data_IF_416399619454
#
_entry.id   IF_416399619454
#
_cell.length_a   1.000
_cell.length_b   1.000
_cell.length_c   1.000
_cell.angle_alpha   90.00
_cell.angle_beta   90.00
_cell.angle_gamma   90.00
#
_symmetry.space_group_name_H-M   'P 1'
#
loop_
_entity.id
_entity.type
_entity.pdbx_description
1 polymer ?
#
# COMPACT_ATOMS: atom_id res chain seq x y z
N UNK A 1 -31.73 13.02 -1.25
CA UNK A 1 -30.54 11.74 -0.51
C UNK A 1 -29.56 12.83 -0.14
N UNK A 2 -29.00 12.83 1.26
CA UNK A 2 -27.66 13.24 1.89
C UNK A 2 -26.49 12.39 1.21
N UNK A 3 -25.41 13.31 0.73
CA UNK A 3 -24.01 12.71 0.29
C UNK A 3 -23.59 12.16 1.14
N UNK A 4 -23.59 11.11 1.95
CA UNK A 4 -22.63 10.20 3.23
C UNK A 4 -20.76 10.43 2.05
N UNK A 5 -20.47 11.93 3.37
CA UNK A 5 -19.40 12.07 2.97
C UNK A 5 -18.37 10.37 3.16
N UNK A 6 -17.79 10.45 2.05
CA UNK A 6 -17.29 8.70 2.25
C UNK A 6 -15.67 9.57 2.51
N UNK A 7 -15.21 8.73 3.71
CA UNK A 7 -13.83 9.15 3.90
C UNK A 7 -13.21 7.82 3.97
N UNK A 8 -12.08 7.93 3.17
CA UNK A 8 -11.82 6.44 2.75
C UNK A 8 -10.07 6.81 3.05
N UNK A 9 -9.68 5.25 4.40
CA UNK A 9 -8.02 5.32 4.52
C UNK A 9 -7.69 4.56 3.45
N UNK A 10 -6.36 4.61 2.75
CA UNK A 10 -5.27 4.11 1.82
C UNK A 10 -4.49 3.99 2.76
N UNK A 11 -4.15 2.07 2.75
CA UNK A 11 -2.99 1.65 3.24
C UNK A 11 -2.31 0.95 2.19
N UNK A 12 -0.63 1.54 2.45
CA UNK A 12 -0.03 0.28 2.02
C UNK A 12 0.94 -0.37 3.14
N UNK A 13 0.63 -1.50 2.91
CA UNK A 13 1.55 -2.71 4.01
C UNK A 13 2.92 -3.36 3.03
N UNK A 14 3.62 -3.31 4.24
CA UNK A 14 4.75 -4.09 3.76
C UNK A 14 6.08 -3.04 3.89
N UNK A 15 6.76 -3.49 2.96
CA UNK A 15 8.13 -2.05 2.75
C UNK A 15 7.61 -0.83 2.34
N UNK A 16 8.55 0.06 3.33
CA UNK A 16 7.99 1.43 3.14
C UNK A 16 6.56 2.22 3.31
N UNK A 17 5.84 1.02 3.79
CA UNK A 17 4.64 1.19 4.15
C UNK A 17 3.91 2.35 4.78
N UNK A 18 3.09 2.81 4.38
CA UNK A 18 1.99 3.91 4.94
C UNK A 18 0.78 4.24 4.91
N UNK A 19 0.07 5.40 5.12
CA UNK A 19 -1.44 5.69 5.37
C UNK A 19 -1.87 6.75 4.61
N UNK A 20 -2.75 6.65 3.99
CA UNK A 20 -3.31 8.26 3.57
C UNK A 20 -4.69 8.26 3.98
N UNK A 21 -5.06 9.47 3.40
CA UNK A 21 -6.70 9.59 3.86
C UNK A 21 -7.21 10.53 2.67
N UNK A 22 -8.67 10.24 2.29
CA UNK A 22 -9.12 10.40 1.57
C UNK A 22 -10.48 11.12 1.85
N UNK A 23 -10.78 12.29 1.45
CA UNK A 23 -12.43 12.75 1.83
C UNK A 23 -12.84 13.33 0.27
N UNK A 24 -14.05 12.53 -0.34
CA UNK A 24 -14.40 13.43 -1.81
C UNK A 24 -13.91 13.55 -2.80
N UNK A 25 -12.68 12.71 -3.28
CA UNK A 25 -11.84 13.23 -3.74
C UNK A 25 -10.44 13.49 -3.60
N UNK A 26 -10.25 14.59 -2.42
CA UNK A 26 -9.70 14.85 -1.63
C UNK A 26 -8.43 14.61 -0.81
N UNK A 27 -7.08 14.54 -1.21
CA UNK A 27 -6.09 13.96 -0.06
C UNK A 27 -6.10 14.82 0.81
N UNK A 28 -6.45 14.74 2.21
CA UNK A 28 -6.40 15.42 3.58
C UNK A 28 -5.51 15.19 4.08
N UNK A 29 -4.56 13.98 4.35
CA UNK A 29 -3.02 13.72 4.97
C UNK A 29 -2.79 12.54 4.34
N UNK A 30 -1.64 12.30 3.91
CA UNK A 30 -0.69 10.99 3.67
C UNK A 30 0.81 10.94 3.93
N UNK A 31 1.26 10.00 4.86
CA UNK A 31 2.36 10.04 5.19
C UNK A 31 3.20 8.69 5.38
N UNK A 32 4.21 8.05 5.50
CA UNK A 32 4.93 7.09 5.58
C UNK A 32 5.66 6.98 7.13
N UNK A 33 5.71 5.09 7.09
CA UNK A 33 5.30 4.85 8.47
C UNK A 33 6.82 5.55 8.97
N UNK A 34 7.90 5.19 8.62
CA UNK A 34 9.51 5.44 8.56
C UNK A 34 9.27 6.82 8.97
N UNK A 35 8.59 7.72 8.68
CA UNK A 35 8.62 9.04 8.93
C UNK A 35 8.63 9.38 10.61
N UNK A 36 7.48 8.73 10.92
CA UNK A 36 6.83 8.77 12.38
C UNK A 36 7.69 8.03 13.31
N UNK A 37 8.68 6.97 12.58
CA UNK A 37 9.50 5.94 13.70
C UNK A 37 11.06 5.80 13.20
N UNK A 38 11.28 7.01 12.54
CA UNK A 38 12.47 7.06 12.17
C UNK A 38 13.43 5.90 11.91
N UNK A 39 12.49 4.89 10.90
CA UNK A 39 13.26 3.93 10.40
C UNK A 39 12.97 3.60 9.52
N UNK A 40 14.13 3.75 8.52
CA UNK A 40 14.04 3.78 7.19
C UNK A 40 13.77 2.12 6.59
N UNK A 41 13.03 2.05 5.58
CA UNK A 41 11.91 0.93 4.99
C UNK A 41 11.83 0.22 6.07
N UNK A 42 10.74 0.60 6.41
CA UNK A 42 9.74 0.19 7.50
C UNK A 42 9.15 -1.05 6.86
N UNK A 43 8.85 -2.23 7.48
CA UNK A 43 8.20 -3.06 6.76
C UNK A 43 6.97 -3.64 7.69
N UNK A 44 6.07 -3.28 7.23
CA UNK A 44 4.74 -3.84 8.29
C UNK A 44 3.76 -3.12 8.02
N UNK A 45 2.45 -2.98 9.34
CA UNK A 45 1.26 -2.25 9.21
C UNK A 45 1.90 -0.99 9.49
N UNK A 46 0.91 0.07 9.19
CA UNK A 46 1.65 1.07 9.20
C UNK A 46 0.68 1.98 10.56
N UNK A 47 0.53 1.40 11.93
CA UNK A 47 -0.27 1.48 12.72
C UNK A 47 -0.10 3.08 13.20
N UNK A 48 1.08 3.34 12.97
CA UNK A 48 1.23 4.73 13.71
C UNK A 48 0.93 5.92 12.41
N UNK A 49 1.44 5.98 11.13
CA UNK A 49 0.76 6.63 9.87
C UNK A 49 -0.73 6.46 10.06
N UNK A 50 -1.80 5.35 10.30
CA UNK A 50 -3.04 5.82 10.19
C UNK A 50 -3.52 6.45 11.56
N UNK A 51 -2.80 6.84 12.81
CA UNK A 51 -3.09 7.67 13.59
C UNK A 51 -2.71 8.96 13.17
N UNK A 52 -1.74 9.11 12.78
CA UNK A 52 -1.31 10.39 12.30
C UNK A 52 -1.66 11.48 11.34
N UNK A 53 -2.62 10.47 10.24
CA UNK A 53 -3.43 11.08 9.26
C UNK A 53 -4.42 11.00 9.68
N UNK A 54 -5.02 10.69 10.58
CA UNK A 54 -7.00 10.98 11.59
C UNK A 54 -6.21 12.56 12.33
N UNK A 55 -5.26 12.55 12.88
CA UNK A 55 -4.61 13.33 13.48
C UNK A 55 -4.14 14.78 13.10
N UNK A 56 -4.04 14.59 11.48
CA UNK A 56 -3.75 16.00 10.75
C UNK A 56 -4.65 16.30 10.33
N UNK A 57 -5.97 15.29 10.11
CA UNK A 57 -7.03 15.50 9.18
C UNK A 57 -8.06 15.88 10.28
N UNK A 58 -7.95 16.02 11.49
CA UNK A 58 -8.86 15.49 12.50
C UNK A 58 -10.13 15.40 12.57
N UNK A 59 -10.27 14.36 11.84
CA UNK A 59 -11.12 13.16 11.47
C UNK A 59 -11.18 11.98 12.63
N UNK A 60 -12.16 11.84 12.90
CA UNK A 60 -12.37 10.64 14.30
C UNK A 60 -12.72 9.47 13.46
N UNK A 61 -11.63 8.11 14.08
CA UNK A 61 -11.69 7.14 13.81
C UNK A 61 -13.26 6.12 13.02
N UNK A 62 -14.15 6.49 13.67
CA UNK A 62 -15.85 6.32 13.60
C UNK A 62 -16.23 6.96 11.84
N UNK A 63 -15.60 7.68 11.35
CA UNK A 63 -16.17 8.63 10.34
C UNK A 63 -15.23 7.76 8.82
N UNK A 64 -14.48 6.79 9.29
CA UNK A 64 -13.65 6.31 8.32
C UNK A 64 -14.74 4.89 7.39
N UNK A 65 -15.00 5.51 6.47
CA UNK A 65 -16.50 4.48 5.74
C UNK A 65 -15.69 3.22 5.46
N UNK A 66 -14.35 3.53 4.59
CA UNK A 66 -13.72 2.45 3.90
C UNK A 66 -12.51 2.15 4.02
N UNK A 67 -11.87 0.75 3.65
CA UNK A 67 -10.41 0.83 4.11
C UNK A 67 -10.01 0.12 2.54
N UNK A 68 -8.87 0.97 2.12
CA UNK A 68 -8.37 0.38 0.80
C UNK A 68 -6.77 -0.01 0.37
N UNK A 69 -6.49 -1.10 0.43
CA UNK A 69 -5.00 -1.65 0.82
C UNK A 69 -4.36 -1.59 -0.53
N UNK A 70 -3.24 -0.94 -0.48
CA UNK A 70 -2.88 -1.46 -1.88
C UNK A 70 -1.89 -2.68 -2.29
N UNK A 71 -1.86 -3.59 -2.94
CA UNK A 71 -1.27 -4.74 -3.20
C UNK A 71 -2.23 -5.76 -3.29
N UNK A 72 -2.27 -6.98 -4.29
CA UNK A 72 -2.73 -8.06 -3.90
C UNK A 72 -2.04 -8.67 -3.33
N UNK A 73 -0.97 -9.37 -3.54
CA UNK A 73 -0.01 -10.06 -2.36
C UNK A 73 1.20 -9.18 -1.11
N UNK A 74 1.12 -9.98 -0.43
CA UNK A 74 1.72 -9.69 0.73
C UNK A 74 3.17 -9.08 0.32
N UNK A 75 3.92 -8.25 0.49
CA UNK A 75 5.23 -8.10 0.45
C UNK A 75 6.03 -8.10 1.89
N UNK A 76 5.35 -8.44 3.24
CA UNK A 76 5.86 -8.58 4.18
C UNK A 76 6.52 -9.68 4.31
N UNK A 77 7.89 -9.15 4.19
CA UNK A 77 9.04 -10.29 4.37
C UNK A 77 9.15 -11.06 6.00
N UNK A 78 8.75 -11.55 6.04
CA UNK A 78 8.83 -12.37 7.64
C UNK A 78 10.75 -12.43 7.80
N UNK A 79 11.39 -12.94 6.81
CA UNK A 79 12.36 -13.02 6.93
C UNK A 79 13.61 -11.80 6.50
N UNK A 80 15.00 -11.72 7.58
CA UNK A 80 15.61 -10.80 7.30
C UNK A 80 16.87 -11.44 6.16
N UNK A 81 17.29 -12.06 5.90
CA UNK A 81 18.07 -12.63 4.91
C UNK A 81 17.76 -12.24 3.43
N UNK A 82 16.59 -11.81 2.91
CA UNK A 82 16.61 -11.31 1.99
C UNK A 82 16.58 -9.32 2.17
N UNK A 83 16.20 -8.93 2.98
CA UNK A 83 16.65 -7.54 2.76
C UNK A 83 18.05 -7.04 2.61
N UNK A 84 19.23 -8.32 2.45
CA UNK A 84 20.38 -7.48 1.99
C UNK A 84 20.37 -7.05 0.68
N UNK A 85 19.84 -8.84 0.33
CA UNK A 85 19.95 -8.41 -1.40
C UNK A 85 19.13 -7.77 -2.13
N UNK A 86 17.51 -7.00 -1.77
CA UNK A 86 17.11 -5.96 -2.21
C UNK A 86 17.73 -4.18 -1.63
N UNK A 87 18.59 -4.34 -1.03
CA UNK A 87 19.35 -3.11 -0.46
C UNK A 87 20.53 -3.15 -1.01
N UNK A 88 21.24 -3.87 -1.58
CA UNK A 88 22.43 -3.50 -2.46
C UNK A 88 21.75 -2.73 -3.91
N UNK A 89 22.51 -1.70 -4.32
CA UNK A 89 22.53 -1.01 -5.82
C UNK A 89 23.01 -1.99 -6.75
N UNK A 90 23.19 -2.92 -6.30
CA UNK A 90 23.74 -3.97 -7.81
C UNK A 90 21.78 -4.74 -8.28
N UNK A 91 21.68 -3.53 -9.25
CA UNK A 91 20.77 -4.68 -10.61
C UNK A 91 20.92 -6.00 -9.96
N UNK A 92 19.79 -6.86 -9.28
CA UNK A 92 19.69 -7.92 -9.52
C UNK A 92 19.71 -8.30 -11.11
N UNK A 93 20.58 -9.55 -10.70
CA UNK A 93 20.74 -10.61 -11.93
C UNK A 93 19.33 -11.61 -11.86
N UNK A 94 18.49 -11.07 -12.91
CA UNK A 94 17.64 -12.16 -13.06
C UNK A 94 17.90 -13.31 -13.06
N UNK A 95 18.57 -13.24 -14.01
CA UNK A 95 19.34 -14.94 -14.58
C UNK A 95 19.19 -15.49 -13.26
N UNK A 96 19.65 -15.17 -11.54
CA UNK A 96 19.31 -16.53 -10.55
C UNK A 96 18.11 -16.70 -10.34
N UNK A 97 16.93 -15.75 -10.70
CA UNK A 97 15.86 -16.18 -10.77
C UNK A 97 15.01 -17.36 -11.20
N UNK A 98 15.65 -17.02 -12.75
CA UNK A 98 15.12 -18.11 -13.49
C UNK A 98 15.64 -19.59 -13.48
N UNK A 99 16.93 -19.93 -12.26
CA UNK A 99 17.74 -20.83 -12.20
C UNK A 99 17.27 -21.25 -11.27
N UNK A 100 16.02 -21.40 -10.36
CA UNK A 100 15.48 -21.38 -8.89
C UNK A 100 13.74 -21.41 -8.89
N UNK A 101 13.19 -22.24 -10.28
CA UNK A 101 11.97 -21.84 -10.06
C UNK A 101 11.20 -21.94 -8.61
N UNK A 102 11.75 -23.23 -7.65
CA UNK A 102 11.30 -23.57 -6.08
C UNK A 102 11.42 -22.11 -5.30
N UNK A 103 12.46 -21.21 -5.40
CA UNK A 103 12.44 -20.02 -4.74
C UNK A 103 11.43 -19.36 -4.68
N UNK A 104 10.98 -18.65 -6.17
CA UNK A 104 9.83 -18.02 -6.20
C UNK A 104 8.48 -18.59 -6.17
N UNK A 105 8.32 -19.80 -5.65
CA UNK A 105 6.91 -20.39 -5.61
C UNK A 105 7.92 -20.45 -3.87
N UNK A 106 8.32 -20.09 -3.01
CA UNK A 106 8.50 -20.13 -1.78
C UNK A 106 8.13 -18.56 -1.39
N UNK A 107 8.96 -17.81 -2.12
CA UNK A 107 8.56 -16.49 -1.95
C UNK A 107 7.01 -15.46 -2.56
N UNK A 108 6.33 -16.16 -3.39
CA UNK A 108 4.68 -15.81 -3.38
C UNK A 108 3.94 -17.06 -2.10
N UNK A 109 4.07 -18.03 -1.72
CA UNK A 109 3.53 -18.85 -1.18
C UNK A 109 3.62 -18.63 0.39
N UNK A 110 4.11 -17.98 0.76
CA UNK A 110 4.28 -17.61 2.23
C UNK A 110 3.51 -16.58 2.88
N UNK A 111 2.87 -15.35 1.89
CA UNK A 111 1.99 -14.76 2.42
C UNK A 111 0.68 -14.48 1.89
N UNK A 112 -0.38 -15.00 2.51
CA UNK A 112 -1.55 -14.91 1.95
C UNK A 112 -2.03 -13.14 2.45
N UNK A 113 -3.39 -13.32 1.55
CA UNK A 113 -4.16 -12.23 1.66
C UNK A 113 -4.78 -11.67 3.56
N UNK A 114 -5.09 -13.62 4.12
CA UNK A 114 -5.88 -13.48 5.21
C UNK A 114 -4.54 -13.14 6.12
N UNK A 115 -3.52 -13.18 5.97
CA UNK A 115 -2.53 -12.62 6.68
C UNK A 115 -2.12 -11.35 6.99
N UNK A 116 -1.98 -10.47 6.06
CA UNK A 116 -2.00 -9.35 6.33
C UNK A 116 -3.71 -9.00 6.34
N UNK A 117 -4.69 -9.36 5.78
CA UNK A 117 -6.31 -8.28 6.10
C UNK A 117 -5.97 -9.13 7.96
N UNK A 118 -5.49 -10.03 8.72
CA UNK A 118 -5.42 -10.31 9.83
C UNK A 118 -4.52 -8.94 10.43
N UNK A 119 -3.40 -8.55 10.34
CA UNK A 119 -2.32 -7.47 10.79
C UNK A 119 -3.23 -6.37 10.55
N UNK A 120 -4.28 -6.13 9.22
CA UNK A 120 -4.60 -4.79 9.12
C UNK A 120 -5.67 -4.55 10.05
N UNK A 121 -6.65 -5.46 10.34
CA UNK A 121 -7.20 -5.43 11.35
C UNK A 121 -7.14 -5.76 12.82
N UNK A 122 -5.95 -6.17 13.24
CA UNK A 122 -5.94 -5.54 14.26
C UNK A 122 -4.91 -4.21 14.46
N UNK A 123 -4.60 -3.45 13.04
CA UNK A 123 -4.07 -2.69 13.69
C UNK A 123 -5.62 -1.12 13.58
N UNK A 124 -6.05 -1.62 12.69
CA UNK A 124 -7.65 -0.87 13.07
C UNK A 124 -8.10 -0.58 13.87
N UNK A 125 -8.88 -1.80 14.64
CA UNK A 125 -9.02 -1.90 15.94
C UNK A 125 -8.27 -1.28 17.17
N UNK A 126 -6.90 -1.52 17.18
CA UNK A 126 -5.65 -0.23 18.13
C UNK A 126 -6.22 0.80 17.40
N UNK A 127 -6.68 1.51 16.01
CA UNK A 127 -6.83 3.00 16.41
C UNK A 127 -8.17 3.70 16.32
N UNK A 128 -9.06 2.43 16.62
CA UNK A 128 -9.89 2.54 17.01
C UNK A 128 -11.15 2.63 15.44
N UNK A 129 -10.67 2.17 14.66
CA UNK A 129 -11.35 2.16 13.31
C UNK A 129 -12.25 0.74 13.46
N UNK A 130 -13.36 1.11 12.93
CA UNK A 130 -14.37 0.19 12.70
C UNK A 130 -15.14 0.03 11.29
N UNK A 131 -14.45 -0.24 10.15
CA UNK A 131 -14.81 -0.29 9.01
C UNK A 131 -16.15 -1.68 8.63
N UNK A 132 -17.45 -1.19 7.87
CA UNK A 132 -17.93 -2.45 6.86
C UNK A 132 -16.82 -3.03 5.82
N UNK A 133 -16.49 -2.28 5.16
CA UNK A 133 -15.59 -2.27 4.08
C UNK A 133 -14.29 -2.18 3.73
N UNK A 134 -13.47 -3.19 3.58
CA UNK A 134 -11.72 -3.24 3.40
C UNK A 134 -11.88 -3.65 1.66
N UNK A 135 -11.13 -2.87 1.10
CA UNK A 135 -10.70 -3.46 -0.58
C UNK A 135 -9.56 -3.44 -0.56
N UNK A 136 -9.25 -4.57 -1.39
CA UNK A 136 -7.98 -4.82 -2.07
C UNK A 136 -7.59 -4.09 -3.48
N UNK A 137 -6.78 -3.12 -3.74
CA UNK A 137 -6.37 -2.72 -5.27
C UNK A 137 -4.65 -3.48 -5.48
N UNK A 138 -5.19 -3.38 -6.98
CA UNK A 138 -3.53 -4.20 -7.11
C UNK A 138 -2.76 -2.95 -7.67
N UNK A 139 -1.49 -3.35 -6.93
CA UNK A 139 -0.16 -2.56 -6.78
C UNK A 139 -0.51 -1.47 -7.98
N UNK A 140 0.15 -2.39 -9.46
CA UNK A 140 0.60 -1.30 -10.22
C UNK A 140 -1.14 -0.45 -10.86
N UNK A 141 -2.43 -0.58 -10.34
CA UNK A 141 -3.20 0.47 -10.65
C UNK A 141 -3.08 1.35 -9.83
N UNK A 142 -2.91 1.24 -8.44
CA UNK A 142 -2.47 2.29 -7.09
C UNK A 142 -1.38 3.42 -7.64
N UNK A 143 -0.71 2.33 -8.15
CA UNK A 143 0.43 3.55 -8.96
C UNK A 143 0.08 4.18 -9.82
N UNK A 144 -0.64 3.87 -10.88
CA UNK A 144 -1.19 4.48 -12.08
C UNK A 144 -2.70 5.49 -11.26
N UNK A 145 -3.42 5.03 -10.59
CA UNK A 145 -4.28 6.16 -10.21
C UNK A 145 -3.66 6.97 -9.08
N UNK A 146 -2.74 6.71 -8.42
CA UNK A 146 -1.49 8.24 -7.92
C UNK A 146 -1.17 9.28 -9.06
N UNK A 147 -0.59 8.51 -9.96
CA UNK A 147 0.16 9.26 -11.01
C UNK A 147 -1.15 9.99 -12.06
N UNK A 148 -2.56 9.34 -12.29
CA UNK A 148 -3.75 9.88 -13.08
C UNK A 148 -3.99 10.99 -11.92
N UNK A 149 -4.44 10.75 -10.86
CA UNK A 149 -5.30 11.69 -10.21
C UNK A 149 -4.39 12.67 -9.80
N UNK A 150 -3.29 12.65 -9.66
CA UNK A 150 -2.46 13.80 -8.48
C UNK A 150 -1.78 14.45 -9.80
N UNK A 151 -1.96 14.08 -11.27
CA UNK A 151 -1.36 14.81 -12.51
C UNK A 151 -2.14 15.81 -12.95
N UNK A 152 -1.63 17.34 -13.89
CA UNK A 152 -1.54 18.22 -14.35
C UNK A 152 -2.93 18.35 -15.07
N UNK A 153 -3.32 17.42 -15.56
CA UNK A 153 -4.20 17.21 -16.70
C UNK A 153 -5.95 17.58 -15.97
N UNK A 154 -6.52 17.72 -16.92
CA UNK A 154 -8.13 17.18 -16.55
C UNK A 154 -8.85 15.70 -15.86
N UNK A 155 -9.60 15.50 -15.48
CA UNK A 155 -10.26 14.03 -15.06
C UNK A 155 -10.76 13.68 -16.64
N UNK A 156 -10.99 14.03 -17.37
CA UNK A 156 -12.15 13.99 -18.58
C UNK A 156 -10.83 14.05 -19.98
N UNK A 157 -9.75 14.09 -19.64
CA UNK A 157 -9.21 13.95 -20.55
C UNK A 157 -8.35 12.30 -20.65
N UNK A 158 -7.79 12.03 -22.20
CA UNK A 158 -7.58 10.57 -22.04
C UNK A 158 -5.49 10.74 -21.67
N UNK A 159 -5.21 9.90 -20.80
CA UNK A 159 -3.90 10.25 -20.71
C UNK A 159 -3.43 8.39 -20.48
N UNK A 160 -2.40 8.40 -21.42
CA UNK A 160 -1.60 7.14 -21.27
C UNK A 160 -0.84 7.18 -20.06
N UNK A 161 -1.05 6.22 -18.87
CA UNK A 161 -0.49 6.11 -17.73
C UNK A 161 0.27 4.93 -17.70
N UNK A 162 1.91 4.90 -17.28
CA UNK A 162 2.84 3.83 -17.37
C UNK A 162 2.96 3.82 -16.33
N UNK A 163 3.19 2.34 -15.81
CA UNK A 163 4.16 2.01 -14.27
C UNK A 163 5.00 1.18 -14.81
N UNK A 164 5.97 1.50 -14.01
CA UNK A 164 6.82 0.42 -13.80
C UNK A 164 7.97 0.28 -12.53
N UNK A 165 7.95 -0.80 -12.06
CA UNK A 165 8.82 -1.27 -10.24
C UNK A 165 9.21 -2.28 -10.37
N UNK A 166 9.95 -2.87 -9.63
CA UNK A 166 11.07 -3.75 -9.11
C UNK A 166 10.20 -5.28 -9.36
N UNK A 167 9.23 -5.23 -8.69
CA UNK A 167 7.66 -6.14 -8.72
C UNK A 167 6.70 -5.71 -7.68
N UNK A 168 5.53 -5.77 -8.20
CA UNK A 168 4.17 -5.88 -7.69
C UNK A 168 2.98 -6.57 -7.89
N UNK A 169 2.26 -7.29 -7.19
CA UNK A 169 1.84 -8.44 -7.48
C UNK A 169 1.78 -9.33 -8.86
N UNK A 170 3.41 -9.88 -8.84
CA UNK A 170 4.12 -10.69 -9.53
C UNK A 170 4.13 -10.08 -11.16
N UNK A 171 3.75 -8.43 -11.14
CA UNK A 171 4.49 -7.97 -12.36
C UNK A 171 5.06 -6.72 -12.36
N UNK A 172 6.03 -6.41 -13.12
CA UNK A 172 7.20 -4.81 -13.24
C UNK A 172 6.40 -3.88 -13.72
N UNK A 173 5.50 -3.81 -14.90
CA UNK A 173 5.05 -2.70 -15.59
C UNK A 173 3.49 -3.08 -16.17
N UNK A 174 2.81 -1.84 -16.03
CA UNK A 174 1.15 -1.60 -16.78
C UNK A 174 1.09 -0.63 -17.54
N UNK A 175 0.06 -0.85 -18.53
CA UNK A 175 -0.12 0.46 -19.21
C UNK A 175 -1.45 0.36 -19.17
N UNK A 176 -2.00 1.73 -18.91
CA UNK A 176 -3.68 1.50 -18.49
C UNK A 176 -3.92 3.08 -19.45
#
# INVERSE_FOLDING_TARGET
MKNEQRIILGLHVGHDSGASLIQDGKILAAISEERIRNLKHYNGTPTKSILEVLNIAKVDPSQVTTVAIAGLKSQIHKTSQFSHLLLSDTFLDWSCLNSNPKGLEHFVSHNSHLDILAEVKKSLIETGINVKEIVFVDHHLAHAASAYYLGPWNLDEEVLVFTADGAGDGISSTIN
#
